data_IF_477900496806
#
_entry.id   IF_477900496806
#
_cell.length_a   1.000
_cell.length_b   1.000
_cell.length_c   1.000
_cell.angle_alpha   90.00
_cell.angle_beta   90.00
_cell.angle_gamma   90.00
#
_symmetry.space_group_name_H-M   'P 1'
#
loop_
_entity.id
_entity.type
_entity.pdbx_description
1 polymer ?
#
# COMPACT_ATOMS: atom_id res chain seq x y z
N UNK A 1 -6.26 34.70 34.13
CA UNK A 1 -7.76 34.00 34.35
C UNK A 1 -7.73 32.90 34.03
N UNK A 2 -8.29 31.86 34.52
CA UNK A 2 -7.89 30.30 34.08
C UNK A 2 -9.11 29.93 32.94
N UNK A 3 -8.31 29.20 31.72
CA UNK A 3 -9.04 28.93 30.74
C UNK A 3 -10.01 27.71 30.74
N UNK A 4 -10.01 27.54 31.73
CA UNK A 4 -10.41 25.81 32.42
C UNK A 4 -12.06 26.52 33.46
N UNK A 5 -13.17 26.12 32.44
CA UNK A 5 -14.20 26.71 33.45
C UNK A 5 -15.21 25.67 34.17
N UNK A 6 -14.96 24.28 33.98
CA UNK A 6 -15.59 22.98 34.90
C UNK A 6 -14.52 23.36 35.70
N UNK A 7 -15.50 22.85 36.85
CA UNK A 7 -14.79 22.85 38.20
C UNK A 7 -14.20 21.43 38.22
N UNK A 8 -14.62 19.90 37.60
CA UNK A 8 -14.36 19.16 38.32
C UNK A 8 -13.14 18.53 37.06
N UNK A 9 -13.00 19.20 35.64
CA UNK A 9 -11.67 19.17 34.59
C UNK A 9 -10.16 19.62 35.83
N UNK A 10 -10.53 20.78 36.25
CA UNK A 10 -9.62 21.39 36.87
C UNK A 10 -9.20 20.86 38.58
N UNK A 11 -10.52 20.21 39.58
CA UNK A 11 -9.71 19.19 40.46
C UNK A 11 -9.20 18.18 40.22
N UNK A 12 -9.60 17.61 39.03
CA UNK A 12 -8.66 16.41 38.06
C UNK A 12 -7.58 16.34 38.11
N UNK A 13 -6.90 17.65 37.59
CA UNK A 13 -5.94 18.03 37.09
C UNK A 13 -5.23 18.66 37.90
N UNK A 14 -5.50 19.19 38.97
CA UNK A 14 -4.67 19.75 40.29
C UNK A 14 -3.98 18.40 41.55
N UNK A 15 -5.38 17.61 41.16
CA UNK A 15 -5.44 15.78 41.79
C UNK A 15 -4.24 15.24 41.21
N UNK A 16 -3.83 15.28 39.82
CA UNK A 16 -2.59 14.44 39.06
C UNK A 16 -1.24 15.03 39.59
N UNK A 17 -1.12 16.12 40.13
CA UNK A 17 0.14 17.13 40.46
C UNK A 17 0.34 16.69 42.08
N UNK A 18 -0.47 16.24 42.70
CA UNK A 18 -0.74 16.01 43.80
C UNK A 18 0.41 14.22 44.31
N UNK A 19 1.18 14.22 45.11
CA UNK A 19 1.62 12.86 45.64
C UNK A 19 0.60 11.90 46.27
N UNK A 20 0.69 10.52 45.01
CA UNK A 20 -0.45 9.77 46.28
C UNK A 20 -2.11 9.85 44.93
N UNK A 21 -2.12 8.91 44.36
CA UNK A 21 -2.82 8.89 42.97
C UNK A 21 -4.14 8.44 43.50
N UNK A 22 -4.99 9.21 43.95
CA UNK A 22 -6.46 9.51 44.18
C UNK A 22 -7.49 8.28 42.83
N UNK A 23 -6.98 7.70 41.98
CA UNK A 23 -7.64 6.89 40.81
C UNK A 23 -7.12 6.15 39.81
N UNK A 24 -7.48 4.81 39.77
CA UNK A 24 -7.30 3.70 39.08
C UNK A 24 -7.74 4.04 37.06
N UNK A 25 -6.51 4.53 36.50
CA UNK A 25 -6.51 3.95 35.20
C UNK A 25 -6.19 2.52 35.38
N UNK A 26 -6.40 1.74 34.51
CA UNK A 26 -5.89 0.40 33.88
C UNK A 26 -4.94 0.26 33.90
N UNK A 27 -3.75 -0.95 34.01
CA UNK A 27 -2.63 -1.04 34.12
C UNK A 27 -2.02 -0.54 32.68
N UNK A 28 -0.76 0.01 33.08
CA UNK A 28 -0.41 0.23 31.78
C UNK A 28 0.45 -1.14 30.98
N UNK A 29 0.28 -1.49 29.68
CA UNK A 29 0.40 -2.33 28.64
C UNK A 29 2.01 -2.23 28.64
N UNK A 30 2.61 -3.30 29.42
CA UNK A 30 4.02 -3.69 29.67
C UNK A 30 4.53 -3.96 28.40
N UNK A 31 3.90 -4.24 27.36
CA UNK A 31 4.55 -4.84 26.03
C UNK A 31 4.54 -3.34 25.14
N UNK A 32 3.74 -2.31 25.17
CA UNK A 32 3.97 -1.25 24.88
C UNK A 32 5.16 -0.36 25.42
N UNK A 33 5.78 -0.29 26.50
CA UNK A 33 6.66 0.12 27.62
C UNK A 33 8.19 -0.76 26.84
N UNK A 34 8.39 -1.83 26.89
CA UNK A 34 8.99 -2.44 26.44
C UNK A 34 9.47 -2.26 24.59
N UNK A 35 8.76 -1.85 23.98
CA UNK A 35 8.56 -1.56 22.63
C UNK A 35 9.02 -0.28 22.46
N UNK A 36 8.69 1.00 23.04
CA UNK A 36 9.47 2.37 23.25
C UNK A 36 10.41 2.18 23.98
N UNK A 37 10.37 2.06 25.14
CA UNK A 37 12.19 1.60 25.31
C UNK A 37 13.33 1.25 24.69
N UNK A 38 13.03 0.33 23.95
CA UNK A 38 13.85 -0.36 22.56
C UNK A 38 14.26 0.44 21.62
N UNK A 39 12.79 1.10 21.69
CA UNK A 39 12.60 2.26 20.10
C UNK A 39 14.05 3.51 20.94
N UNK A 40 13.77 3.86 22.06
CA UNK A 40 14.70 4.89 22.53
C UNK A 40 16.33 4.45 22.24
N UNK A 41 16.66 3.14 22.95
CA UNK A 41 17.82 2.57 22.88
C UNK A 41 18.70 2.63 21.66
N UNK A 42 17.81 2.16 20.44
CA UNK A 42 18.31 2.49 19.12
C UNK A 42 18.75 3.75 18.95
N UNK A 43 18.10 4.75 19.20
CA UNK A 43 18.36 5.73 18.79
C UNK A 43 19.36 6.52 19.44
N UNK A 44 19.78 5.78 20.72
CA UNK A 44 20.68 6.75 21.14
C UNK A 44 22.05 6.22 21.13
N UNK A 45 21.83 4.64 20.91
CA UNK A 45 23.16 3.87 19.87
C UNK A 45 23.21 4.68 18.54
N UNK A 46 22.82 5.00 17.48
CA UNK A 46 22.05 5.34 16.40
C UNK A 46 22.91 6.81 16.64
N UNK A 47 22.49 7.77 17.66
CA UNK A 47 23.45 8.89 17.78
C UNK A 47 24.54 8.98 18.46
N UNK A 48 24.90 7.89 18.97
CA UNK A 48 26.39 7.86 19.07
C UNK A 48 27.45 8.15 18.43
N UNK A 49 26.81 6.27 17.66
CA UNK A 49 27.50 6.09 15.75
C UNK A 49 27.73 7.67 15.50
N UNK A 50 27.04 8.05 15.31
CA UNK A 50 27.28 9.70 14.18
C UNK A 50 27.57 10.67 14.99
N UNK A 51 27.76 10.49 16.37
CA UNK A 51 28.99 11.25 16.80
C UNK A 51 30.29 10.90 17.23
N UNK A 52 30.59 9.98 16.74
CA UNK A 52 32.18 8.88 16.71
C UNK A 52 32.09 9.00 15.49
N UNK A 53 31.58 8.80 14.37
CA UNK A 53 31.54 9.28 13.04
C UNK A 53 32.30 10.65 12.57
N UNK A 54 31.42 11.44 13.00
CA UNK A 54 31.53 12.86 12.67
C UNK A 54 33.03 13.14 13.57
N UNK A 55 33.20 12.97 14.89
CA UNK A 55 34.54 13.10 15.44
C UNK A 55 36.08 12.29 15.12
N UNK A 56 35.69 11.36 14.10
CA UNK A 56 36.84 10.59 13.71
C UNK A 56 37.03 10.74 12.20
N UNK A 57 35.67 11.95 11.41
CA UNK A 57 36.19 12.58 9.93
C UNK A 57 36.34 14.32 10.28
N UNK A 58 36.51 14.72 11.50
CA UNK A 58 37.21 15.71 11.71
C UNK A 58 38.59 15.65 12.19
N UNK A 59 39.16 14.43 13.21
CA UNK A 59 39.99 13.95 13.23
C UNK A 59 41.02 13.85 11.74
N UNK A 60 40.58 13.35 10.67
CA UNK A 60 41.12 13.02 9.50
C UNK A 60 41.51 14.20 8.71
N UNK A 61 40.33 15.48 8.98
CA UNK A 61 40.72 16.45 8.55
C UNK A 61 41.87 17.64 8.57
N UNK A 62 42.21 17.18 10.23
CA UNK A 62 43.21 18.20 10.88
C UNK A 62 44.43 17.34 10.49
N UNK A 63 44.73 16.38 9.90
CA UNK A 63 46.51 15.68 9.67
C UNK A 63 46.81 15.77 7.68
N UNK A 64 46.39 16.87 6.90
CA UNK A 64 46.80 16.44 5.76
C UNK A 64 47.38 17.48 5.49
N UNK A 65 48.61 18.13 5.23
CA UNK A 65 49.73 19.46 4.80
C UNK A 65 49.63 18.84 2.99
N UNK A 66 49.88 20.11 2.32
CA UNK A 66 49.63 20.04 0.65
C UNK A 66 50.66 19.50 0.27
N UNK A 67 50.61 18.40 -0.73
CA UNK A 67 52.02 18.90 -1.97
C UNK A 67 51.12 19.04 -3.13
N UNK A 68 52.08 19.47 -4.43
CA UNK A 68 51.32 20.39 -5.41
C UNK A 68 51.95 19.91 -7.10
N UNK A 69 51.33 19.39 -7.82
CA UNK A 69 51.83 19.63 -9.39
C UNK A 69 52.46 18.28 -10.33
N UNK A 70 52.66 18.45 -11.28
CA UNK A 70 52.37 19.40 -12.52
C UNK A 70 51.40 18.36 -14.17
N UNK A 71 51.81 19.66 -15.06
CA UNK A 71 50.81 19.69 -15.94
C UNK A 71 51.91 18.96 -17.08
N UNK A 72 51.32 18.91 -18.37
CA UNK A 72 51.05 18.87 -20.01
C UNK A 72 50.38 17.26 -20.30
N UNK A 73 49.75 17.66 -21.89
CA UNK A 73 49.47 18.42 -22.70
C UNK A 73 49.02 18.62 -23.95
N UNK A 74 47.99 18.66 -24.71
CA UNK A 74 47.25 18.91 -26.11
C UNK A 74 46.99 18.07 -26.65
N UNK A 75 46.16 17.79 -28.32
CA UNK A 75 45.18 19.31 -28.56
C UNK A 75 43.80 19.13 -29.25
N UNK A 76 43.50 19.92 -29.34
CA UNK A 76 41.69 19.56 -30.24
C UNK A 76 42.15 18.91 -31.38
N UNK A 77 40.79 18.32 -31.89
CA UNK A 77 40.07 18.10 -33.01
C UNK A 77 38.58 18.11 -32.89
N UNK A 78 38.32 18.22 -34.15
CA UNK A 78 36.55 18.31 -34.71
C UNK A 78 36.40 16.86 -35.41
N UNK A 79 35.36 16.53 -34.95
CA UNK A 79 34.63 15.61 -35.61
C UNK A 79 32.90 15.63 -35.78
N UNK A 80 32.62 15.03 -36.59
CA UNK A 80 31.20 15.36 -37.42
C UNK A 80 30.36 14.97 -36.83
N UNK A 81 29.11 15.66 -36.71
CA UNK A 81 27.74 15.13 -36.58
C UNK A 81 26.92 14.71 -37.14
N UNK A 82 26.64 13.08 -37.39
CA UNK A 82 26.70 12.29 -38.58
C UNK A 82 25.59 11.78 -37.80
N UNK A 83 24.27 12.31 -38.55
CA UNK A 83 22.84 12.26 -38.18
C UNK A 83 22.31 10.64 -38.11
N UNK A 84 21.55 10.13 -37.29
CA UNK A 84 21.22 8.59 -37.58
C UNK A 84 20.01 8.59 -38.77
N UNK A 85 20.43 8.33 -39.53
CA UNK A 85 19.07 7.82 -40.68
C UNK A 85 18.10 6.31 -39.65
N UNK A 86 16.41 6.65 -39.96
CA UNK A 86 15.71 5.88 -39.97
C UNK A 86 15.99 4.32 -40.22
N UNK A 87 16.44 3.19 -39.32
CA UNK A 87 16.37 2.02 -39.80
C UNK A 87 15.34 1.71 -39.16
N UNK A 88 14.45 1.48 -40.53
CA UNK A 88 13.43 0.23 -40.68
C UNK A 88 13.56 -0.43 -39.72
N UNK A 89 12.76 -0.55 -38.32
CA UNK A 89 12.47 -1.74 -37.16
C UNK A 89 11.75 -2.70 -38.02
N UNK A 90 12.52 -3.99 -38.83
CA UNK A 90 12.26 -5.15 -38.75
C UNK A 90 11.18 -5.75 -37.14
N UNK A 91 10.18 -5.32 -37.80
CA UNK A 91 9.10 -6.07 -36.60
C UNK A 91 9.49 -6.97 -35.82
N UNK A 92 10.23 -7.37 -34.66
CA UNK A 92 10.36 -8.58 -34.08
C UNK A 92 9.39 -9.88 -33.98
N UNK A 93 10.01 -10.89 -33.92
CA UNK A 93 9.12 -11.93 -34.30
C UNK A 93 8.19 -11.72 -33.12
N UNK A 94 6.60 -11.71 -32.52
CA UNK A 94 5.49 -11.47 -32.03
C UNK A 94 6.15 -13.04 -30.64
N UNK A 95 6.87 -12.66 -29.31
CA UNK A 95 7.52 -12.81 -28.32
C UNK A 95 6.36 -13.74 -27.93
N UNK A 96 6.20 -15.45 -27.79
CA UNK A 96 5.50 -16.07 -27.15
C UNK A 96 4.76 -15.73 -25.96
N UNK A 97 3.75 -15.43 -25.40
CA UNK A 97 2.86 -15.36 -24.06
C UNK A 97 2.56 -16.19 -23.50
N UNK A 98 3.91 -16.47 -22.14
CA UNK A 98 3.50 -18.63 -21.38
C UNK A 98 2.99 -18.52 -20.22
N UNK A 99 2.64 -16.64 -19.70
CA UNK A 99 2.04 -16.35 -18.70
C UNK A 99 0.95 -17.05 -18.74
N UNK A 100 -0.08 -17.71 -18.20
CA UNK A 100 -1.32 -18.70 -18.19
C UNK A 100 -2.02 -18.21 -17.53
N UNK A 101 -3.34 -17.73 -17.24
CA UNK A 101 -4.45 -18.06 -16.00
C UNK A 101 -3.86 -18.51 -14.78
N UNK A 102 -3.92 -19.57 -15.00
CA UNK A 102 -3.15 -20.69 -13.84
C UNK A 102 -2.03 -20.00 -12.91
N UNK A 103 -0.75 -20.02 -13.30
CA UNK A 103 0.70 -19.34 -13.82
C UNK A 103 0.57 -18.16 -12.95
N UNK A 104 -0.61 -17.14 -13.60
CA UNK A 104 -1.07 -15.79 -12.74
C UNK A 104 -1.39 -15.99 -11.73
N UNK A 105 -2.47 -17.06 -11.40
CA UNK A 105 -2.61 -16.78 -9.60
C UNK A 105 -2.02 -18.01 -8.83
N UNK A 106 -1.03 -18.43 -9.27
CA UNK A 106 -0.12 -19.24 -8.35
C UNK A 106 0.79 -18.33 -7.97
N UNK A 107 0.82 -17.20 -8.63
CA UNK A 107 2.17 -16.47 -8.84
C UNK A 107 1.67 -15.31 -7.52
N UNK A 108 0.43 -15.10 -7.81
CA UNK A 108 -0.84 -14.31 -7.19
C UNK A 108 -0.94 -15.08 -5.40
N UNK A 109 -1.02 -15.93 -5.54
CA UNK A 109 -1.44 -17.03 -4.13
C UNK A 109 0.12 -16.84 -3.38
N UNK A 110 1.13 -17.50 -4.14
CA UNK A 110 2.17 -16.98 -3.39
C UNK A 110 3.35 -15.46 -3.42
N UNK A 111 2.37 -14.59 -3.64
CA UNK A 111 2.58 -13.44 -3.35
C UNK A 111 4.25 -13.47 -4.25
N UNK A 112 4.55 -13.77 -4.95
CA UNK A 112 5.66 -13.47 -6.05
C UNK A 112 5.35 -12.27 -6.76
N UNK A 113 6.99 -11.03 -6.27
CA UNK A 113 6.77 -10.52 -7.14
C UNK A 113 7.25 -10.44 -9.01
N UNK A 114 6.73 -9.55 -9.67
CA UNK A 114 6.97 -9.86 -11.01
C UNK A 114 8.29 -10.00 -11.37
N UNK A 115 9.19 -9.21 -10.92
CA UNK A 115 10.44 -9.34 -10.87
C UNK A 115 11.20 -10.65 -9.95
N UNK A 116 10.78 -11.47 -9.06
CA UNK A 116 11.04 -12.28 -8.15
C UNK A 116 10.70 -13.71 -10.07
N UNK A 117 8.96 -13.52 -10.38
CA UNK A 117 8.70 -14.39 -11.18
C UNK A 117 9.57 -14.44 -12.35
N UNK A 118 9.95 -13.08 -12.80
CA UNK A 118 10.86 -13.58 -14.00
C UNK A 118 12.19 -14.42 -13.50
N UNK A 119 12.91 -13.85 -12.49
CA UNK A 119 13.91 -14.89 -12.20
C UNK A 119 13.67 -16.21 -12.14
N UNK A 120 12.52 -16.72 -11.52
CA UNK A 120 12.28 -17.63 -11.62
C UNK A 120 12.21 -19.05 -12.53
N UNK A 121 11.39 -17.78 -13.49
CA UNK A 121 10.92 -18.72 -14.82
C UNK A 121 11.49 -19.07 -15.98
N UNK A 122 12.62 -17.70 -16.28
CA UNK A 122 13.76 -17.95 -17.11
C UNK A 122 14.59 -19.33 -17.05
N UNK A 123 15.07 -19.24 -15.90
CA UNK A 123 16.12 -20.66 -15.92
C UNK A 123 15.30 -21.91 -16.22
N UNK A 124 14.13 -22.06 -15.52
CA UNK A 124 12.96 -23.23 -15.79
C UNK A 124 12.18 -23.09 -17.19
N UNK A 125 12.52 -22.51 -17.93
CA UNK A 125 11.85 -22.40 -19.45
C UNK A 125 13.16 -22.95 -19.84
N UNK A 126 14.62 -22.31 -19.46
CA UNK A 126 15.90 -23.16 -19.85
C UNK A 126 16.01 -24.34 -20.06
N UNK A 127 15.66 -25.32 -18.91
CA UNK A 127 16.16 -26.40 -18.27
C UNK A 127 14.83 -27.17 -19.43
N UNK A 128 13.70 -26.74 -19.61
CA UNK A 128 12.87 -27.33 -20.37
C UNK A 128 12.65 -26.90 -21.65
N UNK A 129 14.06 -26.53 -22.20
CA UNK A 129 14.25 -26.57 -23.72
C UNK A 129 13.55 -25.09 -24.04
N UNK A 130 12.94 -24.42 -23.87
CA UNK A 130 12.54 -23.26 -24.45
C UNK A 130 13.81 -22.18 -24.82
N UNK A 131 13.60 -21.58 -25.69
CA UNK A 131 14.88 -20.90 -26.48
C UNK A 131 14.31 -19.72 -25.87
N UNK A 132 14.87 -18.37 -25.09
CA UNK A 132 14.62 -17.17 -24.02
C UNK A 132 14.45 -16.36 -24.92
N UNK A 133 14.89 -16.15 -26.40
CA UNK A 133 14.94 -14.96 -27.15
C UNK A 133 13.53 -14.64 -28.00
N UNK A 134 12.72 -16.09 -27.37
CA UNK A 134 11.41 -15.98 -28.21
C UNK A 134 10.33 -15.78 -26.96
N UNK A 135 10.85 -16.06 -25.66
CA UNK A 135 10.03 -15.88 -24.50
C UNK A 135 10.02 -14.33 -23.73
N UNK A 136 8.51 -14.08 -23.99
CA UNK A 136 8.25 -12.77 -23.09
C UNK A 136 8.69 -12.89 -21.90
N UNK A 137 9.57 -13.20 -20.82
CA UNK A 137 9.41 -13.28 -19.90
C UNK A 137 9.87 -11.91 -19.20
N UNK A 138 9.65 -10.97 -19.44
CA UNK A 138 10.32 -9.54 -18.95
C UNK A 138 9.22 -9.48 -17.61
N UNK A 139 9.35 -8.66 -16.60
CA UNK A 139 8.45 -8.25 -15.20
C UNK A 139 7.66 -7.31 -16.18
N UNK A 140 7.84 -6.93 -17.09
CA UNK A 140 6.96 -5.49 -17.38
C UNK A 140 5.79 -6.59 -18.29
N UNK A 141 6.10 -7.48 -19.11
CA UNK A 141 5.59 -8.31 -19.86
C UNK A 141 4.44 -9.13 -18.51
N UNK A 142 5.31 -10.09 -17.55
CA UNK A 142 4.41 -10.69 -16.57
C UNK A 142 3.01 -9.32 -15.80
N UNK A 143 3.48 -8.67 -15.42
CA UNK A 143 2.77 -7.47 -14.65
C UNK A 143 1.67 -7.03 -15.56
N UNK A 144 1.73 -7.09 -16.74
CA UNK A 144 0.86 -6.77 -18.33
C UNK A 144 -0.18 -8.50 -18.23
N UNK A 145 0.14 -9.61 -17.94
CA UNK A 145 -0.64 -10.40 -18.16
C UNK A 145 -1.20 -10.66 -16.93
N UNK A 146 -0.71 -10.62 -15.42
CA UNK A 146 -1.38 -10.70 -14.24
C UNK A 146 -2.62 -9.91 -14.70
N UNK A 147 -2.62 -8.90 -14.50
CA UNK A 147 -3.30 -7.33 -14.64
C UNK A 147 -4.60 -7.96 -15.80
N UNK A 148 -3.88 -8.07 -16.97
CA UNK A 148 -5.25 -8.84 -18.02
C UNK A 148 -5.72 -9.88 -17.14
N UNK A 149 -5.08 -11.02 -16.75
CA UNK A 149 -5.67 -12.07 -16.06
C UNK A 149 -6.88 -11.55 -15.05
N UNK A 150 -6.54 -11.16 -14.12
CA UNK A 150 -6.94 -10.45 -12.81
C UNK A 150 -8.51 -9.89 -13.27
N UNK A 151 -8.07 -8.87 -14.47
CA UNK A 151 -9.64 -8.33 -14.73
C UNK A 151 -10.43 -8.94 -15.78
N UNK A 152 -10.07 -9.94 -16.16
CA UNK A 152 -11.01 -11.15 -17.30
C UNK A 152 -11.49 -12.31 -15.97
N UNK A 153 -10.98 -12.65 -15.15
CA UNK A 153 -10.98 -13.21 -13.51
C UNK A 153 -12.34 -12.46 -12.91
N UNK A 154 -12.17 -11.34 -12.74
CA UNK A 154 -13.09 -10.09 -12.22
C UNK A 154 -14.42 -10.07 -12.72
N UNK A 155 -14.25 -10.15 -14.10
CA UNK A 155 -15.39 -9.68 -14.93
C UNK A 155 -15.83 -11.25 -15.06
N UNK A 156 -15.58 -12.56 -15.00
CA UNK A 156 -16.19 -13.74 -14.73
C UNK A 156 -16.69 -13.84 -13.43
N UNK A 157 -15.76 -13.61 -12.28
CA UNK A 157 -16.50 -13.85 -11.03
C UNK A 157 -17.64 -12.82 -10.86
N UNK A 158 -17.82 -11.86 -11.66
CA UNK A 158 -19.00 -10.68 -11.73
C UNK A 158 -20.43 -11.02 -12.29
N UNK A 159 -20.22 -12.05 -13.63
CA UNK A 159 -20.70 -12.49 -14.11
C UNK A 159 -21.52 -13.39 -13.15
N UNK A 160 -21.03 -14.36 -13.12
CA UNK A 160 -21.43 -15.70 -12.05
C UNK A 160 -21.89 -15.32 -10.64
N UNK A 161 -22.32 -14.47 -10.19
CA UNK A 161 -22.58 -13.95 -9.14
C UNK A 161 -23.91 -13.24 -8.63
N UNK A 162 -24.78 -14.52 -9.38
CA UNK A 162 -26.11 -14.16 -8.93
C UNK A 162 -26.71 -15.29 -7.43
N UNK A 163 -26.56 -14.16 -6.19
CA UNK A 163 -26.97 -14.82 -5.18
C UNK A 163 -28.66 -14.92 -5.08
N UNK A 164 -29.28 -16.09 -4.96
CA UNK A 164 -30.69 -16.22 -4.33
C UNK A 164 -31.09 -16.04 -3.30
N UNK A 165 -30.28 -15.73 -2.08
CA UNK A 165 -30.41 -15.58 -0.88
C UNK A 165 -30.28 -14.43 -0.14
N UNK A 166 -30.88 -13.96 0.82
CA UNK A 166 -30.46 -12.61 1.80
C UNK A 166 -29.58 -12.28 1.83
N UNK A 167 -29.08 -11.18 1.40
CA UNK A 167 -27.76 -10.41 1.73
C UNK A 167 -27.54 -9.29 3.13
N UNK A 168 -26.45 -9.59 3.99
CA UNK A 168 -25.63 -8.72 5.15
C UNK A 168 -24.49 -7.74 3.93
N UNK A 169 -25.13 -6.14 3.52
CA UNK A 169 -24.29 -5.52 3.42
C UNK A 169 -23.09 -5.44 3.96
N UNK A 170 -22.05 -5.34 4.42
CA UNK A 170 -21.13 -4.87 5.07
C UNK A 170 -20.16 -3.20 4.43
N UNK A 171 -19.35 -2.89 5.22
CA UNK A 171 -18.20 -1.66 5.01
C UNK A 171 -17.71 -1.71 6.30
N UNK A 172 -16.32 -1.59 6.42
CA UNK A 172 -15.64 -1.13 7.26
C UNK A 172 -14.24 0.00 6.62
N UNK A 173 -13.99 0.97 7.36
CA UNK A 173 -12.86 2.02 6.85
C UNK A 173 -11.50 1.74 7.19
N UNK A 174 -10.44 1.45 6.54
CA UNK A 174 -8.75 1.16 6.58
C UNK A 174 -8.21 2.87 6.00
N UNK A 175 -7.69 3.04 6.74
CA UNK A 175 -6.35 4.43 6.12
C UNK A 175 -4.86 2.98 5.91
N UNK A 176 -4.72 3.16 4.57
CA UNK A 176 -3.69 3.00 3.99
C UNK A 176 -2.44 3.62 3.58
N UNK A 177 -1.41 3.64 3.45
CA UNK A 177 -0.36 4.08 2.27
C UNK A 177 -0.92 3.97 1.23
N UNK A 178 -1.15 5.43 0.08
CA UNK A 178 -1.08 5.29 -1.16
C UNK A 178 0.08 4.93 -2.07
N UNK A 179 -0.13 4.26 -3.33
CA UNK A 179 0.99 3.36 -4.35
C UNK A 179 1.44 5.05 -4.95
N UNK A 180 0.89 6.45 -5.00
CA UNK A 180 1.74 7.10 -6.08
C UNK A 180 1.93 8.11 -4.97
N UNK A 181 1.91 8.43 -4.05
CA UNK A 181 2.03 9.98 -2.80
C UNK A 181 2.51 9.56 -1.80
N UNK A 182 3.02 10.03 -0.91
CA UNK A 182 2.95 9.79 0.23
C UNK A 182 1.81 9.84 1.49
N UNK A 183 0.86 10.39 0.86
CA UNK A 183 -0.23 10.17 1.12
C UNK A 183 -1.47 9.04 1.84
N UNK A 184 -1.74 9.38 3.10
CA UNK A 184 -2.91 8.32 3.69
C UNK A 184 -4.06 8.24 3.28
N UNK A 185 -4.58 7.27 2.54
CA UNK A 185 -5.98 7.14 1.87
C UNK A 185 -6.90 6.32 2.76
N UNK A 186 -8.16 6.88 2.81
CA UNK A 186 -8.89 5.79 3.05
C UNK A 186 -9.33 4.75 2.23
N UNK A 187 -9.25 3.48 2.52
CA UNK A 187 -9.75 2.61 1.45
C UNK A 187 -11.16 2.01 2.51
N UNK A 188 -12.13 1.41 1.67
CA UNK A 188 -13.38 1.53 2.16
C UNK A 188 -13.82 -0.21 1.55
N UNK A 189 -13.22 -1.48 2.17
CA UNK A 189 -13.93 -2.87 1.48
C UNK A 189 -15.38 -2.46 1.54
N UNK A 190 -16.50 -2.96 0.79
CA UNK A 190 -17.61 -3.49 0.47
C UNK A 190 -17.74 -4.97 0.08
N UNK A 191 -18.23 -5.14 0.97
CA UNK A 191 -18.20 -6.94 0.95
C UNK A 191 -20.02 -7.37 1.37
N UNK A 192 -20.48 -8.39 0.89
CA UNK A 192 -21.52 -8.85 1.57
C UNK A 192 -21.56 -10.45 1.80
N UNK A 193 -22.39 -10.87 2.94
CA UNK A 193 -22.67 -11.83 3.38
C UNK A 193 -23.79 -12.34 3.43
N UNK A 194 -24.21 -13.59 3.11
CA UNK A 194 -25.60 -14.61 3.50
C UNK A 194 -25.18 -16.11 3.78
N UNK A 195 -26.30 -17.22 3.32
CA UNK A 195 -26.35 -18.22 3.73
C UNK A 195 -24.96 -18.88 2.68
N UNK A 196 -24.22 -19.17 3.00
CA UNK A 196 -23.33 -20.06 2.03
C UNK A 196 -22.39 -19.31 1.17
N UNK A 197 -22.66 -18.10 1.73
CA UNK A 197 -22.10 -17.18 0.14
C UNK A 197 -21.01 -15.76 0.95
N UNK A 198 -20.07 -15.59 1.05
CA UNK A 198 -19.53 -14.39 1.11
C UNK A 198 -18.22 -13.93 -0.16
N UNK A 199 -18.40 -12.44 -0.31
CA UNK A 199 -17.76 -11.90 -1.24
C UNK A 199 -17.57 -10.16 -1.22
N UNK A 200 -16.22 -10.19 -1.08
CA UNK A 200 -15.78 -8.59 -1.34
C UNK A 200 -16.03 -8.44 -3.12
N UNK A 201 -17.13 -7.17 -3.33
CA UNK A 201 -17.99 -6.83 -4.35
C UNK A 201 -16.87 -5.28 -4.84
N UNK A 202 -15.91 -4.37 -3.46
CA UNK A 202 -15.27 -3.59 -4.02
C UNK A 202 -14.36 -2.88 -3.47
N UNK A 203 -13.02 -2.45 -3.39
CA UNK A 203 -12.38 -1.85 -2.23
C UNK A 203 -11.47 -0.37 -2.87
N UNK A 204 -13.04 0.81 -3.01
CA UNK A 204 -12.60 2.14 -3.36
C UNK A 204 -11.60 2.86 -2.48
N UNK A 205 -11.37 3.80 -2.67
CA UNK A 205 -11.14 5.11 -2.10
C UNK A 205 -11.75 5.94 -1.74
N UNK A 206 -12.08 6.44 -0.51
CA UNK A 206 -12.45 7.62 0.47
C UNK A 206 -11.87 8.84 0.60
N UNK A 207 -12.97 9.51 1.30
CA UNK A 207 -12.39 10.92 1.63
C UNK A 207 -13.01 10.63 3.64
N UNK A 208 -13.61 9.41 3.90
CA UNK A 208 -14.54 9.25 5.07
C UNK A 208 -15.55 9.82 5.40
N UNK A 209 -16.19 10.65 4.62
CA UNK A 209 -17.37 11.56 4.96
C UNK A 209 -18.17 10.65 4.50
N UNK A 210 -19.70 10.69 5.12
CA UNK A 210 -20.95 9.86 4.70
C UNK A 210 -21.26 9.31 3.55
N UNK A 211 -21.84 10.76 3.00
CA UNK A 211 -22.42 11.23 1.66
C UNK A 211 -21.43 10.41 0.40
N UNK A 212 -20.39 11.02 0.27
CA UNK A 212 -19.47 10.16 -0.81
C UNK A 212 -19.31 8.10 -0.89
N UNK A 213 -19.45 8.39 0.78
CA UNK A 213 -18.76 6.81 0.86
C UNK A 213 -20.68 6.10 0.61
N UNK A 214 -21.86 6.72 1.26
CA UNK A 214 -23.04 6.10 0.87
C UNK A 214 -23.09 6.14 -0.89
N UNK A 215 -22.64 7.11 -1.69
CA UNK A 215 -22.88 7.35 -3.33
C UNK A 215 -22.12 6.03 -3.60
N UNK A 216 -20.91 6.04 -3.32
CA UNK A 216 -20.13 5.14 -3.87
C UNK A 216 -20.43 3.42 -3.30
N UNK A 217 -21.08 3.27 -2.56
CA UNK A 217 -21.71 1.51 -2.04
C UNK A 217 -23.44 1.51 -2.95
N UNK A 218 -23.54 2.87 -3.41
CA UNK A 218 -24.99 2.64 -4.34
C UNK A 218 -24.47 2.02 -5.07
N UNK A 219 -23.63 2.83 -6.09
CA UNK A 219 -23.03 2.80 -7.02
C UNK A 219 -22.28 1.11 -6.95
N UNK A 220 -21.86 0.06 -6.38
CA UNK A 220 -21.33 -0.79 -6.23
C UNK A 220 -22.17 -1.64 -6.24
N UNK A 221 -23.63 -1.26 -5.44
CA UNK A 221 -25.23 -2.22 -5.28
C UNK A 221 -25.45 -2.22 -6.31
N UNK A 222 -25.81 -1.28 -6.86
CA UNK A 222 -26.08 -0.99 -8.60
C UNK A 222 -25.42 -1.78 -9.48
N UNK A 223 -24.14 -1.33 -9.75
CA UNK A 223 -22.82 -1.47 -10.67
C UNK A 223 -23.23 -3.62 -10.37
N UNK A 224 -23.64 -4.32 -9.05
CA UNK A 224 -23.48 -5.55 -8.92
C UNK A 224 -24.94 -6.06 -9.18
N UNK A 225 -26.05 -5.41 -9.14
CA UNK A 225 -27.35 -5.72 -9.29
C UNK A 225 -28.02 -6.67 -8.49
N UNK A 226 -27.60 -6.52 -6.84
CA UNK A 226 -28.06 -6.62 -5.76
C UNK A 226 -28.58 -5.88 -4.93
N UNK A 227 -29.19 -4.73 -5.20
CA UNK A 227 -30.27 -4.11 -4.34
C UNK A 227 -31.47 -4.65 -3.71
N UNK A 228 -32.20 -6.01 -4.06
CA UNK A 228 -33.41 -6.18 -4.11
C UNK A 228 -33.56 -7.35 -2.67
N UNK A 229 -31.75 -7.81 -2.55
CA UNK A 229 -31.53 -9.34 -1.54
C UNK A 229 -30.64 -8.38 -0.61
N UNK A 230 -30.16 -7.45 -0.94
CA UNK A 230 -29.61 -6.89 0.86
C UNK A 230 -30.76 -6.81 1.80
N UNK A 231 -30.99 -6.70 2.67
CA UNK A 231 -31.65 -6.92 3.81
C UNK A 231 -31.63 -6.91 5.64
N UNK A 232 -29.65 -6.53 5.59
CA UNK A 232 -29.19 -6.05 6.70
C UNK A 232 -28.09 -4.95 6.19
N UNK A 233 -27.58 -4.07 7.25
CA UNK A 233 -26.56 -3.43 7.00
C UNK A 233 -25.36 -3.77 8.42
N UNK A 234 -24.37 -4.04 8.03
CA UNK A 234 -23.32 -4.09 8.98
C UNK A 234 -21.93 -3.54 9.14
N UNK A 235 -21.30 -2.71 9.47
CA UNK A 235 -20.91 -1.55 9.77
C UNK A 235 -19.94 -0.79 11.43
N UNK A 236 -19.20 -0.06 11.41
CA UNK A 236 -18.97 0.15 12.65
C UNK A 236 -19.57 1.58 13.07
N UNK A 237 -19.40 1.42 14.56
CA UNK A 237 -20.43 2.33 15.12
C UNK A 237 -19.40 3.99 15.14
N UNK A 238 -19.29 4.45 13.74
CA UNK A 238 -19.00 5.87 14.14
C UNK A 238 -20.04 7.01 13.59
N UNK A 239 -19.86 7.93 14.15
CA UNK A 239 -20.59 9.47 13.65
C UNK A 239 -21.05 9.33 11.93
N UNK A 240 -20.11 8.83 11.63
CA UNK A 240 -20.10 8.91 9.53
C UNK A 240 -20.95 7.91 9.82
N UNK A 241 -20.89 7.03 9.94
CA UNK A 241 -21.89 5.38 9.88
C UNK A 241 -23.19 5.80 10.00
N UNK A 242 -23.66 5.97 11.47
CA UNK A 242 -24.26 5.78 12.24
C UNK A 242 -25.21 7.40 12.24
N UNK A 243 -24.90 8.23 11.94
CA UNK A 243 -25.17 9.34 12.13
C UNK A 243 -26.48 10.03 12.11
N UNK A 244 -27.13 9.99 12.72
CA UNK A 244 -29.10 10.71 12.54
C UNK A 244 -29.37 11.56 11.23
N UNK A 245 -28.27 12.62 11.17
CA UNK A 245 -28.19 13.86 10.63
C UNK A 245 -27.40 13.27 9.04
N UNK A 246 -27.43 11.91 8.27
CA UNK A 246 -27.55 11.87 7.68
C UNK A 246 -25.81 10.97 6.97
N UNK A 247 -25.78 10.21 8.63
CA UNK A 247 -24.52 9.15 8.19
C UNK A 247 -24.96 8.20 7.12
N UNK A 248 -24.01 7.19 6.70
CA UNK A 248 -23.93 5.98 5.53
C UNK A 248 -25.21 5.54 5.97
N UNK A 249 -25.64 4.92 7.03
CA UNK A 249 -26.72 3.94 6.75
C UNK A 249 -27.91 4.71 6.83
N UNK A 250 -28.38 5.76 7.01
CA UNK A 250 -29.74 6.70 6.72
C UNK A 250 -29.62 6.91 5.20
N UNK A 251 -28.94 7.13 4.39
CA UNK A 251 -28.55 7.24 2.86
C UNK A 251 -28.36 5.86 2.23
N UNK A 252 -28.21 5.17 2.76
CA UNK A 252 -28.75 3.51 1.78
C UNK A 252 -29.92 3.04 2.03
#
# INVERSE_FOLDING_TARGET
>A
MSKITIKEDRDFLEAQRKPGRQGKMGGMDRAWVEKETRTQQRRDDDGSRAAQESQAFAERQATVELESSTSASSPEEQDVIASPAPKRSRRAPSQKKIISPQVSADLDRTNISDRKAAHVLLPFAEELGANTRELSLSASTINRQRKRHRQEKAAELKEKFAPDVPLTLHWDGKLMPSLTNEAVVDRLPILVSGEGVEKILAVPITDGKAEPTANTIHSVISEWAISDRIRALCFDTTATNTGSKGGVCVRL
#
